data_IF_753502318057
#
_entry.id   IF_753502318057
#
_cell.length_a   1.000
_cell.length_b   1.000
_cell.length_c   1.000
_cell.angle_alpha   90.00
_cell.angle_beta   90.00
_cell.angle_gamma   90.00
#
_symmetry.space_group_name_H-M   'P 1'
#
loop_
_entity.id
_entity.type
_entity.pdbx_description
1 polymer ?
#
# COMPACT_ATOMS: atom_id res chain seq x y z
N UNK A 1 22.29 -2.52 30.20
CA UNK A 1 21.12 -2.48 28.99
C UNK A 1 20.81 -0.99 28.53
N UNK A 2 20.78 -0.80 27.79
CA UNK A 2 20.29 0.61 27.46
C UNK A 2 18.59 0.90 27.15
N UNK A 3 18.01 1.56 28.12
CA UNK A 3 17.00 1.95 27.89
C UNK A 3 16.09 2.82 27.13
N UNK A 4 15.44 2.09 25.66
CA UNK A 4 15.08 3.11 25.08
C UNK A 4 13.90 3.91 25.21
N UNK A 5 12.98 4.96 24.48
CA UNK A 5 11.88 5.58 24.86
C UNK A 5 11.46 4.61 23.73
N UNK A 6 10.33 4.65 23.74
CA UNK A 6 9.03 4.06 22.82
C UNK A 6 8.87 4.84 21.65
N UNK A 7 8.95 6.06 21.74
CA UNK A 7 9.28 7.19 20.26
C UNK A 7 9.98 6.72 19.91
N UNK A 8 11.77 6.38 20.55
CA UNK A 8 12.89 6.31 19.74
C UNK A 8 12.79 4.58 18.98
N UNK A 9 12.45 3.90 19.33
CA UNK A 9 11.64 2.13 19.17
C UNK A 9 11.15 2.44 18.04
N UNK A 10 10.00 3.12 17.83
CA UNK A 10 8.88 2.91 16.85
C UNK A 10 9.79 4.18 15.48
N UNK A 11 10.98 4.71 15.51
CA UNK A 11 11.61 5.29 14.78
C UNK A 11 12.61 4.71 13.90
N UNK A 12 12.83 3.54 14.19
CA UNK A 12 13.62 2.26 13.94
C UNK A 12 13.42 1.75 13.15
N UNK A 13 14.31 1.20 11.79
CA UNK A 13 13.67 0.56 10.60
C UNK A 13 14.60 -0.50 10.53
N UNK A 14 14.72 -1.77 10.86
CA UNK A 14 15.68 -2.65 10.22
C UNK A 14 16.53 -2.31 8.68
N UNK A 15 15.59 -2.34 8.03
CA UNK A 15 15.76 -1.63 6.48
C UNK A 15 14.78 -1.32 5.63
N UNK A 16 15.49 -0.54 4.31
CA UNK A 16 13.73 0.04 3.40
C UNK A 16 13.34 -1.23 3.00
N UNK A 17 12.12 -1.14 2.95
CA UNK A 17 11.27 -1.87 1.97
C UNK A 17 11.25 -1.48 0.30
N UNK A 18 10.75 -2.04 -0.15
CA UNK A 18 10.81 -2.21 -1.75
C UNK A 18 9.55 -2.47 -2.39
N UNK A 19 9.01 -1.47 -3.88
CA UNK A 19 8.01 -1.98 -4.40
C UNK A 19 8.30 -3.09 -5.37
N UNK A 20 6.98 -3.71 -5.54
CA UNK A 20 7.24 -5.30 -5.75
C UNK A 20 5.88 -4.72 -7.40
N UNK A 21 4.84 -4.42 -7.02
CA UNK A 21 3.85 -4.11 -7.81
C UNK A 21 3.30 -2.75 -7.65
N UNK A 22 2.66 -2.56 -8.97
CA UNK A 22 2.26 -0.95 -9.21
C UNK A 22 1.13 -1.33 -9.70
N UNK A 23 -0.11 -0.83 -9.72
CA UNK A 23 -1.41 -0.72 -10.34
C UNK A 23 -2.07 0.58 -9.91
N UNK A 24 -3.00 0.98 -11.26
CA UNK A 24 -3.91 2.05 -11.00
C UNK A 24 -5.15 1.41 -11.30
N UNK A 25 -6.39 1.99 -11.09
CA UNK A 25 -7.62 2.45 -11.15
C UNK A 25 -8.42 2.77 -12.21
N UNK A 26 -8.41 2.20 -13.65
CA UNK A 26 -8.92 3.47 -14.86
C UNK A 26 -10.30 4.15 -14.17
N UNK A 27 -10.96 3.29 -13.21
CA UNK A 27 -12.41 3.24 -13.46
C UNK A 27 -13.13 2.65 -12.11
N UNK A 28 -14.10 2.96 -11.73
CA UNK A 28 -14.99 2.37 -10.91
C UNK A 28 -15.65 1.25 -11.67
N UNK A 29 -15.15 -0.58 -11.23
CA UNK A 29 -15.71 -1.46 -11.35
C UNK A 29 -14.60 -1.87 -12.52
N UNK A 30 -13.63 -1.23 -13.11
CA UNK A 30 -12.89 -1.37 -14.06
C UNK A 30 -11.55 -2.47 -13.83
N UNK A 31 -10.96 -3.50 -14.60
CA UNK A 31 -9.69 -4.12 -13.51
C UNK A 31 -8.88 -2.88 -13.33
N UNK A 32 -7.72 -3.48 -12.31
CA UNK A 32 -6.66 -2.95 -12.10
C UNK A 32 -5.85 -2.85 -13.60
N UNK A 33 -5.11 -1.95 -13.51
CA UNK A 33 -3.79 -1.73 -14.93
C UNK A 33 -2.75 -1.85 -14.00
N UNK A 34 -2.00 -3.00 -14.35
CA UNK A 34 -0.74 -3.14 -13.58
C UNK A 34 0.30 -2.34 -14.80
N UNK A 35 1.70 -1.12 -13.93
CA UNK A 35 2.46 -0.89 -14.32
C UNK A 35 3.90 -1.16 -13.89
N UNK A 36 4.96 -0.87 -15.04
CA UNK A 36 6.17 -0.69 -13.92
C UNK A 36 6.74 0.06 -13.65
N UNK A 37 6.14 1.64 -13.67
CA UNK A 37 6.22 2.98 -13.34
C UNK A 37 5.20 3.65 -13.51
N UNK A 38 5.29 4.59 -12.39
CA UNK A 38 4.03 5.76 -12.52
C UNK A 38 4.23 7.11 -12.03
N UNK A 39 3.92 8.16 -12.00
CA UNK A 39 3.81 9.53 -11.46
C UNK A 39 2.98 9.41 -10.33
N UNK A 40 3.47 9.97 -9.13
CA UNK A 40 2.70 10.64 -8.64
C UNK A 40 2.83 11.57 -8.58
N UNK A 41 1.23 12.09 -8.34
CA UNK A 41 0.89 13.92 -8.48
C UNK A 41 0.49 14.75 -6.98
N UNK A 42 1.25 15.54 -6.72
CA UNK A 42 1.21 16.15 -5.31
C UNK A 42 -0.19 16.42 -4.67
N UNK A 43 -0.86 16.06 -3.38
CA UNK A 43 -2.27 16.25 -3.48
C UNK A 43 -3.49 15.75 -4.01
N UNK A 44 -2.80 14.54 -5.56
CA UNK A 44 -3.92 13.99 -6.14
C UNK A 44 -4.31 12.55 -6.10
N UNK A 45 -2.52 11.68 -6.21
CA UNK A 45 -2.19 10.36 -6.49
C UNK A 45 -1.90 10.03 -6.80
N UNK A 46 -1.85 8.79 -8.07
CA UNK A 46 -1.39 8.09 -8.83
C UNK A 46 -1.79 9.05 -10.29
N UNK A 47 -0.90 9.11 -11.65
CA UNK A 47 -1.79 9.74 -12.51
C UNK A 47 -2.47 8.14 -13.35
N UNK A 48 -3.66 8.52 -13.36
CA UNK A 48 -4.28 7.21 -14.60
C UNK A 48 -5.23 6.63 -13.47
N UNK A 49 -4.49 6.97 -12.00
CA UNK A 49 -5.76 6.41 -11.24
C UNK A 49 -7.38 7.21 -10.49
N UNK A 50 -8.53 6.27 -10.69
CA UNK A 50 -9.51 7.26 -10.69
C UNK A 50 -9.50 8.03 -9.18
N UNK A 51 -8.71 7.57 -7.74
CA UNK A 51 -8.98 8.25 -6.75
C UNK A 51 -8.19 9.41 -6.69
N UNK A 52 -8.00 10.10 -7.42
CA UNK A 52 -7.23 11.32 -7.52
C UNK A 52 -8.15 12.48 -7.01
N UNK A 53 -7.41 13.20 -5.88
CA UNK A 53 -8.46 14.50 -5.52
C UNK A 53 -9.42 13.86 -4.36
N UNK A 54 -8.77 12.50 -3.79
CA UNK A 54 -10.09 11.85 -2.59
C UNK A 54 -9.58 12.21 -1.12
N UNK A 55 -9.14 13.47 -0.87
CA UNK A 55 -8.72 14.42 0.29
C UNK A 55 -7.41 13.66 0.61
N UNK A 56 -7.40 12.97 2.11
CA UNK A 56 -6.06 12.29 2.16
C UNK A 56 -6.09 11.35 1.77
N UNK A 57 -6.58 10.16 1.39
CA UNK A 57 -6.61 8.59 1.22
C UNK A 57 -6.56 8.81 -0.80
N UNK A 58 -5.23 9.36 -1.65
CA UNK A 58 -4.75 9.17 -2.43
C UNK A 58 -4.49 8.31 -3.41
N UNK A 59 -3.38 7.55 -2.47
CA UNK A 59 -2.42 6.20 -2.68
C UNK A 59 -3.30 5.17 -1.58
N UNK A 60 -3.27 4.28 -2.39
CA UNK A 60 -3.38 2.74 -1.26
C UNK A 60 -2.12 1.89 -1.21
N UNK A 61 -1.94 1.31 -0.22
CA UNK A 61 -0.51 0.18 -0.09
C UNK A 61 -0.64 -0.68 0.62
N UNK A 62 -0.50 -2.12 0.26
CA UNK A 62 -0.98 -3.33 0.61
C UNK A 62 0.47 -3.78 1.08
N UNK A 63 0.64 -5.00 1.96
CA UNK A 63 1.94 -5.58 2.43
C UNK A 63 2.21 -6.73 1.84
N UNK A 64 3.26 -6.90 1.04
CA UNK A 64 3.40 -8.30 0.42
C UNK A 64 3.14 -9.56 0.77
N UNK A 65 3.88 -9.60 2.22
CA UNK A 65 3.45 -10.71 2.85
C UNK A 65 2.26 -10.71 3.58
N UNK A 66 1.11 -9.80 3.69
CA UNK A 66 -0.11 -10.16 4.08
C UNK A 66 -0.67 -10.54 2.85
N UNK A 67 -0.43 -10.46 1.48
CA UNK A 67 -0.95 -11.21 0.62
C UNK A 67 -1.14 -12.97 0.40
N UNK A 68 0.35 -12.91 1.39
CA UNK A 68 0.43 -14.74 1.82
C UNK A 68 -0.10 -14.89 2.24
N UNK A 69 -0.29 -14.26 3.59
CA UNK A 69 -1.31 -14.56 4.52
C UNK A 69 -2.77 -14.95 4.22
N UNK A 70 -3.11 -14.01 3.62
CA UNK A 70 -4.50 -14.12 2.84
C UNK A 70 -5.10 -15.30 1.79
N UNK A 71 -3.67 -15.85 1.14
CA UNK A 71 -3.87 -16.92 0.07
C UNK A 71 -3.67 -17.67 1.29
N UNK A 72 -3.44 -18.15 2.70
CA UNK A 72 -3.12 -19.37 3.60
C UNK A 72 -4.99 -19.37 3.95
N UNK A 73 -5.06 -18.15 4.54
CA UNK A 73 -6.65 -18.31 5.23
C UNK A 73 -7.71 -18.54 3.92
N UNK A 74 -7.66 -18.09 2.74
CA UNK A 74 -8.41 -18.52 1.66
C UNK A 74 -7.92 -20.27 1.01
N UNK A 75 -6.76 -20.51 1.83
CA UNK A 75 -6.87 -21.95 1.01
C UNK A 75 -6.50 -21.72 -0.40
N UNK A 76 -5.53 -21.03 -0.90
CA UNK A 76 -4.91 -20.83 -1.80
C UNK A 76 -3.65 -20.77 -1.74
N UNK A 77 -2.38 -20.73 -3.34
CA UNK A 77 -1.39 -20.63 -3.20
C UNK A 77 -1.04 -19.15 -3.60
N UNK A 78 -1.71 -18.64 -3.80
CA UNK A 78 -1.48 -16.87 -3.91
C UNK A 78 -3.05 -16.09 -3.57
N UNK A 79 -2.63 -15.08 -4.05
CA UNK A 79 -3.76 -14.01 -4.04
C UNK A 79 -3.30 -12.84 -4.73
N UNK A 80 -3.61 -12.76 -5.95
CA UNK A 80 -3.32 -11.71 -7.05
C UNK A 80 -3.52 -10.04 -6.40
N UNK A 81 -2.44 -9.48 -6.72
CA UNK A 81 -2.75 -7.87 -6.24
C UNK A 81 -3.47 -7.34 -6.81
N UNK A 82 -3.87 -7.44 -8.27
CA UNK A 82 -5.23 -6.65 -8.79
C UNK A 82 -6.55 -7.19 -8.23
N UNK A 83 -6.72 -8.03 -7.63
CA UNK A 83 -7.70 -8.60 -6.51
C UNK A 83 -8.25 -7.32 -5.61
N UNK A 84 -6.68 -7.36 -4.47
CA UNK A 84 -7.44 -5.97 -3.69
C UNK A 84 -7.61 -4.63 -3.92
N UNK A 85 -7.31 -4.48 -5.36
CA UNK A 85 -7.50 -3.34 -5.62
C UNK A 85 -6.75 -2.22 -5.23
N UNK A 86 -5.44 -2.60 -4.75
CA UNK A 86 -4.66 -1.60 -4.05
C UNK A 86 -3.46 -1.14 -5.03
N UNK A 87 -3.03 0.02 -4.91
CA UNK A 87 -2.68 0.24 -5.69
C UNK A 87 -0.54 0.12 -6.21
N UNK A 88 -0.57 -0.08 -4.74
CA UNK A 88 1.45 -0.21 -4.85
C UNK A 88 1.57 -1.74 -3.65
N UNK A 89 2.24 -2.64 -3.97
CA UNK A 89 1.98 -3.69 -2.76
C UNK A 89 3.86 -2.98 -2.56
N UNK A 90 4.03 -3.42 -1.13
CA UNK A 90 5.31 -3.25 -0.89
C UNK A 90 5.99 -4.53 -0.15
N UNK A 91 7.14 -4.87 0.03
CA UNK A 91 7.99 -6.13 0.82
C UNK A 91 8.60 -5.17 1.82
N UNK A 92 9.14 -6.27 2.52
CA UNK A 92 10.22 -6.02 3.55
C UNK A 92 10.24 -4.70 4.37
N UNK A 93 9.15 -4.38 4.59
CA UNK A 93 9.13 -2.99 5.69
C UNK A 93 7.57 -2.89 6.02
N UNK A 94 7.08 -3.07 7.03
CA UNK A 94 5.79 -3.06 7.89
C UNK A 94 5.45 -1.59 7.86
N UNK A 95 3.77 -1.97 6.83
CA UNK A 95 3.71 -0.14 6.54
C UNK A 95 2.96 0.26 7.89
N UNK A 96 1.91 -0.59 8.16
CA UNK A 96 1.47 0.03 9.60
C UNK A 96 2.62 0.76 10.60
N UNK A 97 3.73 0.43 11.03
CA UNK A 97 5.14 0.91 11.32
C UNK A 97 5.33 2.38 11.41
N UNK A 98 4.59 3.03 9.62
CA UNK A 98 4.74 3.92 9.32
C UNK A 98 3.56 5.28 9.76
N UNK A 99 2.51 4.75 10.46
CA UNK A 99 1.89 5.61 11.34
C UNK A 99 2.42 6.80 12.00
N UNK A 100 1.74 8.15 11.26
CA UNK A 100 2.46 9.52 11.97
C UNK A 100 3.65 9.68 11.11
N UNK A 101 3.89 8.57 10.07
CA UNK A 101 5.42 9.21 9.63
C UNK A 101 5.19 9.63 7.83
N UNK A 102 5.99 10.33 7.06
CA UNK A 102 6.06 10.12 6.29
C UNK A 102 7.64 9.27 5.37
N UNK A 103 7.28 8.82 4.21
CA UNK A 103 8.64 8.34 4.00
C UNK A 103 8.50 8.14 2.17
N UNK A 104 9.25 8.06 1.43
CA UNK A 104 9.80 8.43 0.16
C UNK A 104 9.77 6.72 -0.38
N UNK A 105 9.42 6.75 -2.09
CA UNK A 105 9.57 5.66 -2.92
C UNK A 105 9.95 6.52 -3.79
N UNK A 106 11.26 5.95 -4.73
CA UNK A 106 11.84 6.97 -5.89
C UNK A 106 11.20 8.35 -5.34
N UNK A 107 11.21 9.03 -7.09
CA UNK A 107 11.28 10.65 -6.80
C UNK A 107 9.99 11.49 -5.22
N UNK A 108 9.22 10.20 -5.33
CA UNK A 108 8.05 10.65 -4.38
C UNK A 108 7.90 10.87 -2.62
N UNK A 109 7.12 11.55 -2.53
CA UNK A 109 7.27 11.36 -0.64
C UNK A 109 5.86 11.23 -0.45
N UNK A 110 5.29 10.54 1.07
CA UNK A 110 4.36 10.38 1.15
C UNK A 110 3.98 10.57 2.58
N UNK A 111 2.63 10.60 2.85
CA UNK A 111 2.22 11.36 4.11
C UNK A 111 1.37 10.24 4.56
N UNK A 112 1.47 8.82 5.43
CA UNK A 112 0.52 8.04 6.45
C UNK A 112 -1.11 8.82 6.54
N UNK A 113 -1.69 8.49 5.82
CA UNK A 113 -3.81 8.94 5.99
C UNK A 113 -4.18 8.13 7.18
N UNK A 114 -4.19 6.72 7.31
CA UNK A 114 -4.73 5.61 7.86
C UNK A 114 -4.73 4.30 7.02
N UNK A 115 -5.54 3.87 7.56
CA UNK A 115 -5.25 2.11 7.76
C UNK A 115 -6.29 2.05 6.32
N UNK A 116 -5.93 0.70 5.07
CA UNK A 116 -7.61 0.62 4.35
C UNK A 116 -7.92 -0.87 4.60
N UNK A 117 -8.81 -0.41 5.37
CA UNK A 117 -9.81 -1.70 5.62
C UNK A 117 -10.46 -2.59 4.36
N UNK A 118 -10.83 -3.63 4.72
CA UNK A 118 -11.42 -4.11 3.62
C UNK A 118 -13.13 -4.16 3.45
N UNK A 119 -13.49 -3.54 1.99
CA UNK A 119 -14.86 -3.85 2.11
C UNK A 119 -16.01 -4.52 1.38
N UNK A 120 -17.11 -5.12 1.14
CA UNK A 120 -17.82 -5.84 0.25
C UNK A 120 -17.08 -6.34 -0.76
N UNK A 121 -16.38 -5.33 -1.46
CA UNK A 121 -15.56 -5.94 -2.78
C UNK A 121 -14.81 -6.70 -2.71
N UNK A 122 -14.40 -7.54 -1.91
CA UNK A 122 -13.37 -8.14 -1.15
C UNK A 122 -14.00 -9.55 -1.51
N UNK A 123 -15.16 -9.63 -0.47
CA UNK A 123 -15.95 -10.63 -0.87
C UNK A 123 -16.40 -11.18 -2.16
N UNK A 124 -16.31 -10.34 -3.00
CA UNK A 124 -17.03 -10.08 -4.60
C UNK A 124 -15.67 -10.79 -5.00
N UNK A 125 -14.77 -10.10 -4.71
CA UNK A 125 -13.01 -10.65 -5.72
C UNK A 125 -12.52 -11.79 -5.63
N UNK A 126 -12.39 -11.90 -4.02
CA UNK A 126 -11.88 -13.49 -3.47
C UNK A 126 -12.74 -14.29 -3.18
N UNK A 127 -13.86 -14.03 -3.25
CA UNK A 127 -15.15 -15.47 -2.82
C UNK A 127 -15.04 -15.59 -1.32
N UNK A 128 -15.87 -16.36 -1.03
CA UNK A 128 -16.32 -16.49 0.23
C UNK A 128 -15.14 -16.17 1.24
N UNK A 129 -15.64 -15.66 2.21
CA UNK A 129 -14.39 -15.54 3.34
C UNK A 129 -13.28 -14.38 2.79
N UNK A 130 -13.07 -13.61 1.93
CA UNK A 130 -12.69 -12.58 1.25
C UNK A 130 -12.14 -11.33 1.91
N UNK A 131 -13.70 -11.39 2.92
CA UNK A 131 -13.55 -9.76 3.54
C UNK A 131 -12.72 -10.25 4.92
N UNK A 132 -13.40 -11.66 5.38
CA UNK A 132 -12.82 -11.99 6.62
C UNK A 132 -11.12 -11.91 6.54
N UNK A 133 -10.22 -12.47 5.35
CA UNK A 133 -8.88 -12.62 5.61
C UNK A 133 -7.98 -11.90 5.29
N UNK A 134 -9.17 -10.52 4.43
CA UNK A 134 -8.37 -9.19 4.41
C UNK A 134 -8.51 -8.57 5.82
N UNK A 135 -9.25 -8.65 6.59
CA UNK A 135 -9.46 -7.83 8.05
C UNK A 135 -7.99 -7.79 8.56
N UNK A 136 -7.60 -6.52 8.87
CA UNK A 136 -6.34 -6.02 9.53
C UNK A 136 -5.12 -6.64 8.88
N UNK A 137 -5.51 -6.80 7.25
CA UNK A 137 -4.82 -6.77 6.48
C UNK A 137 -4.82 -6.15 5.09
N UNK A 138 -5.50 -5.31 5.05
CA UNK A 138 -6.24 -4.55 4.04
C UNK A 138 -4.84 -3.16 4.03
N UNK A 139 -3.80 -3.15 4.14
CA UNK A 139 -2.83 -1.84 3.91
C UNK A 139 -3.27 -1.00 4.49
N UNK A 140 -2.55 0.30 4.14
CA UNK A 140 -2.60 1.36 4.25
C UNK A 140 -2.86 2.64 3.34
N UNK A 141 -3.50 4.04 3.67
CA UNK A 141 -3.63 4.86 2.66
C UNK A 141 -2.90 6.20 2.92
N UNK A 142 -2.49 6.78 1.66
CA UNK A 142 -1.43 8.04 2.20
C UNK A 142 -1.56 9.28 1.00
N UNK A 143 -0.97 10.76 1.63
CA UNK A 143 -1.21 11.48 0.47
C UNK A 143 -0.13 11.48 0.07
N UNK A 144 0.39 11.64 -0.98
CA UNK A 144 1.08 12.71 -1.87
C UNK A 144 1.94 13.88 -1.32
N UNK A 145 2.46 14.14 -0.77
CA UNK A 145 3.46 15.22 -0.14
C UNK A 145 4.11 15.84 -1.40
N UNK A 146 5.30 15.26 -1.74
CA UNK A 146 6.05 15.50 -3.30
C UNK A 146 6.05 14.56 -4.54
N UNK A 147 5.29 15.13 -5.52
CA UNK A 147 5.24 14.20 -6.47
C UNK A 147 6.40 13.59 -6.88
N UNK A 148 6.40 13.02 -8.01
CA UNK A 148 7.67 12.61 -8.93
C UNK A 148 7.05 11.21 -9.40
N UNK A 149 8.26 10.42 -10.04
CA UNK A 149 8.60 8.88 -10.71
C UNK A 149 8.68 7.44 -9.87
N UNK A 150 7.67 6.70 -9.71
CA UNK A 150 8.07 5.66 -8.45
C UNK A 150 8.08 4.29 -9.70
N UNK A 151 8.60 3.35 -9.84
CA UNK A 151 9.27 2.26 -10.45
C UNK A 151 9.37 1.15 -9.33
N UNK A 152 8.89 0.02 -9.93
CA UNK A 152 8.51 -1.19 -10.05
C UNK A 152 10.39 -1.65 -9.30
N UNK A 153 10.60 -1.51 -7.81
CA UNK A 153 11.86 -2.05 -7.61
C UNK A 153 12.42 -1.04 -6.50
N UNK A 154 12.04 -0.29 -6.63
CA UNK A 154 12.11 1.30 -5.79
C UNK A 154 11.95 1.09 -4.19
N UNK A 155 12.98 1.51 -3.39
CA UNK A 155 13.08 1.68 -1.84
C UNK A 155 12.00 2.42 -1.36
N UNK A 156 11.47 1.37 -0.22
CA UNK A 156 10.40 2.45 0.46
C UNK A 156 11.21 2.85 2.01
N UNK A 157 11.40 4.07 1.72
CA UNK A 157 12.27 4.49 3.12
C UNK A 157 11.12 5.54 4.13
N UNK A 158 11.81 4.98 5.45
CA UNK A 158 10.55 6.05 6.48
C UNK A 158 11.52 6.99 6.67
N UNK A 159 11.11 8.65 7.00
CA UNK A 159 11.73 9.60 6.91
C UNK A 159 11.43 10.15 8.86
#
# INVERSE_FOLDING_TARGET
MLVMELKELQNGFAKPGRVVYIGVRPGRREPVKALDQVIAVEAHGLEGDRYKNSGIRQVTFIQAEHLRDMASFLGRSSVEPELTRRNIVVEGINLLALKGKQFSIGEAMFQYSGECHPCSRMEENLGTGGYNAMRGHGGITAKVIQGGLIKTGDEVIAI
#
